data_IF_927417248510
#
_entry.id   IF_927417248510
#
_cell.length_a   1.000
_cell.length_b   1.000
_cell.length_c   1.000
_cell.angle_alpha   90.00
_cell.angle_beta   90.00
_cell.angle_gamma   90.00
#
_symmetry.space_group_name_H-M   'P 1'
#
loop_
_entity.id
_entity.type
_entity.pdbx_description
1 polymer ?
#
# COMPACT_ATOMS: atom_id res chain seq x y z
N UNK A 1 -1.58 9.32 5.15
CA UNK A 1 -2.65 8.97 5.33
C UNK A 1 -4.28 9.03 4.40
N UNK A 2 -4.66 10.05 3.84
CA UNK A 2 -5.82 10.10 2.81
C UNK A 2 -5.47 9.46 1.31
N UNK A 3 -3.79 9.44 1.27
CA UNK A 3 -3.47 8.54 -0.34
C UNK A 3 -3.48 6.91 0.05
N UNK A 4 -3.47 6.22 1.55
CA UNK A 4 -3.18 5.26 1.96
C UNK A 4 -4.33 4.98 2.08
N UNK A 5 -5.63 5.43 2.63
CA UNK A 5 -6.85 4.93 2.41
C UNK A 5 -7.47 4.43 1.34
N UNK A 6 -7.56 5.68 0.07
CA UNK A 6 -7.68 5.54 -1.24
C UNK A 6 -7.08 4.39 -1.85
N UNK A 7 -5.56 3.99 -1.66
CA UNK A 7 -5.01 3.10 -2.41
C UNK A 7 -5.71 1.54 -1.83
N UNK A 8 -5.96 1.19 -0.57
CA UNK A 8 -6.07 0.25 0.18
C UNK A 8 -7.59 0.03 -0.66
N UNK A 9 -8.61 1.10 -0.37
CA UNK A 9 -9.97 0.87 -1.10
C UNK A 9 -9.83 0.17 -2.30
N UNK A 10 -8.78 0.73 -3.44
CA UNK A 10 -8.84 0.11 -4.51
C UNK A 10 -8.06 -1.19 -4.81
N UNK A 11 -7.14 -1.47 -3.74
CA UNK A 11 -6.09 -2.51 -3.87
C UNK A 11 -7.31 -4.19 -3.41
N UNK A 12 -8.70 -3.71 -2.19
CA UNK A 12 -8.96 -4.57 -2.22
C UNK A 12 -10.66 -4.74 -3.18
N UNK A 13 -10.77 -3.85 -3.79
CA UNK A 13 -11.97 -3.65 -4.92
C UNK A 13 -11.10 -5.05 -5.76
N UNK A 14 -9.35 -4.43 -6.03
CA UNK A 14 -9.06 -5.33 -7.20
C UNK A 14 -8.77 -6.53 -6.85
N UNK A 15 -8.49 -7.28 -5.88
CA UNK A 15 -8.33 -8.11 -4.74
C UNK A 15 -9.76 -9.11 -5.81
N UNK A 16 -10.54 -8.66 -4.96
CA UNK A 16 -12.06 -9.17 -5.78
C UNK A 16 -12.43 -9.14 -6.57
N UNK A 17 -11.97 -7.76 -7.97
CA UNK A 17 -12.05 -8.50 -9.07
C UNK A 17 -11.13 -9.19 -9.45
N UNK A 18 -10.04 -9.51 -9.28
CA UNK A 18 -8.74 -10.63 -9.72
C UNK A 18 -9.53 -12.01 -9.79
N UNK A 19 -10.48 -12.25 -8.81
CA UNK A 19 -10.84 -13.68 -8.23
C UNK A 19 -11.60 -13.91 -9.45
N UNK A 20 -12.06 -13.25 -10.83
CA UNK A 20 -12.81 -13.54 -11.90
C UNK A 20 -11.72 -13.62 -12.72
N UNK A 21 -10.40 -13.15 -13.13
CA UNK A 21 -9.71 -13.38 -14.01
C UNK A 21 -9.58 -14.73 -14.14
N UNK A 22 -9.12 -15.08 -15.57
CA UNK A 22 -8.35 -16.75 -16.11
C UNK A 22 -7.51 -16.52 -15.09
N UNK A 23 -6.78 -17.89 -14.83
CA UNK A 23 -6.13 -18.16 -14.02
C UNK A 23 -4.97 -18.15 -14.40
N UNK A 24 -4.47 -17.78 -15.50
CA UNK A 24 -3.24 -17.21 -16.04
C UNK A 24 -2.53 -15.81 -15.98
N UNK A 25 -3.68 -15.18 -15.07
CA UNK A 25 -3.58 -13.89 -14.84
C UNK A 25 -4.43 -13.68 -13.52
N UNK A 26 -4.24 -14.52 -12.88
CA UNK A 26 -4.42 -14.72 -11.08
C UNK A 26 -2.45 -14.26 -10.48
N UNK A 27 -2.89 -13.35 -9.71
CA UNK A 27 -1.35 -12.96 -8.84
C UNK A 27 -1.19 -14.60 -7.84
N UNK A 28 0.45 -14.83 -7.59
CA UNK A 28 0.81 -16.07 -7.47
C UNK A 28 0.11 -16.04 -6.13
N UNK A 29 0.08 -17.41 -5.94
CA UNK A 29 -0.37 -18.13 -4.48
C UNK A 29 -0.03 -17.74 -4.26
N UNK A 30 -0.60 -16.86 -2.64
CA UNK A 30 0.14 -17.16 -1.53
C UNK A 30 -0.53 -17.81 -0.25
N UNK A 31 0.45 -18.66 0.49
CA UNK A 31 -0.13 -19.80 1.53
C UNK A 31 -0.87 -19.67 2.65
N UNK A 32 -1.29 -18.35 2.92
CA UNK A 32 -1.72 -17.74 3.88
C UNK A 32 -2.15 -16.15 3.51
N UNK A 33 -2.66 -16.12 3.87
CA UNK A 33 -3.41 -14.18 3.80
C UNK A 33 -2.17 -13.36 5.39
N UNK A 34 -1.38 -12.68 4.84
CA UNK A 34 -0.72 -11.69 5.45
C UNK A 34 -1.56 -11.46 6.70
N UNK A 35 -2.80 -10.98 6.55
CA UNK A 35 -3.44 -10.55 7.96
C UNK A 35 -3.75 -11.43 8.54
N UNK A 36 -4.11 -12.59 8.46
CA UNK A 36 -4.84 -13.67 8.59
C UNK A 36 -3.02 -14.10 9.35
N UNK A 37 -2.25 -14.27 9.03
CA UNK A 37 -0.55 -14.64 8.87
C UNK A 37 -0.50 -13.97 10.82
N UNK A 38 -0.51 -12.46 10.47
CA UNK A 38 -0.08 -12.12 11.68
C UNK A 38 -1.00 -12.26 12.51
N UNK A 39 -2.52 -12.24 12.89
CA UNK A 39 -3.33 -12.59 13.69
C UNK A 39 -3.49 -14.18 14.36
N UNK A 40 -2.87 -14.85 13.34
CA UNK A 40 -2.22 -16.19 14.00
C UNK A 40 -1.02 -16.12 14.84
N UNK A 41 -0.34 -15.10 14.73
CA UNK A 41 0.92 -15.02 15.89
C UNK A 41 0.58 -13.92 16.72
N UNK A 42 -0.69 -13.08 17.04
CA UNK A 42 -0.92 -12.52 17.92
C UNK A 42 -1.95 -13.45 19.18
N UNK A 43 -2.18 -14.75 18.55
CA UNK A 43 -2.98 -15.12 19.10
C UNK A 43 -2.10 -16.83 19.78
N UNK A 44 -1.11 -17.22 18.68
CA UNK A 44 0.14 -17.89 19.43
C UNK A 44 0.68 -16.98 21.18
N UNK A 45 0.89 -15.82 20.84
CA UNK A 45 1.33 -15.03 21.70
C UNK A 45 1.00 -14.91 23.31
N UNK A 46 -0.76 -14.92 23.14
CA UNK A 46 -2.13 -14.89 23.81
C UNK A 46 -2.01 -16.28 24.77
N UNK A 47 -1.89 -16.99 23.88
CA UNK A 47 -2.28 -18.39 24.29
C UNK A 47 -3.42 -18.91 23.77
N UNK A 48 -4.00 -18.05 23.30
CA UNK A 48 -5.76 -18.62 23.54
C UNK A 48 -6.29 -18.04 21.66
N UNK A 49 -7.53 -18.44 20.81
CA UNK A 49 -7.16 -18.10 20.19
C UNK A 49 -8.58 -16.59 20.08
N UNK A 50 -8.64 -16.30 19.38
CA UNK A 50 -9.60 -15.25 18.98
C UNK A 50 -10.84 -15.54 18.98
N UNK A 51 -12.32 -14.72 19.45
CA UNK A 51 -13.43 -14.84 18.66
C UNK A 51 -13.06 -14.81 17.41
N UNK A 52 -14.06 -15.32 16.57
CA UNK A 52 -14.23 -15.65 15.50
C UNK A 52 -14.27 -13.99 14.36
N UNK A 53 -15.35 -13.32 14.86
CA UNK A 53 -15.63 -12.03 14.44
C UNK A 53 -14.70 -11.31 14.50
N UNK A 54 -13.81 -11.32 15.91
CA UNK A 54 -12.60 -10.24 16.20
C UNK A 54 -11.21 -10.70 15.15
N UNK A 55 -11.03 -12.39 14.64
CA UNK A 55 -10.43 -12.43 14.19
C UNK A 55 -10.24 -12.30 12.50
N UNK A 56 -11.16 -12.13 12.25
CA UNK A 56 -11.62 -11.71 11.04
C UNK A 56 -11.57 -9.72 10.79
N UNK A 57 -12.43 -9.47 11.93
CA UNK A 57 -11.99 -7.79 11.65
C UNK A 57 -10.51 -7.32 12.10
N UNK A 58 -9.78 -8.09 12.68
CA UNK A 58 -8.18 -7.57 12.77
C UNK A 58 -7.63 -7.85 11.27
N UNK A 59 -8.11 -8.93 10.68
CA UNK A 59 -7.14 -9.40 9.59
C UNK A 59 -7.87 -8.74 8.54
N UNK A 60 -9.06 -8.53 8.30
CA UNK A 60 -9.31 -7.50 6.90
C UNK A 60 -8.56 -5.75 7.77
N UNK A 61 -8.83 -5.21 8.69
CA UNK A 61 -7.91 -4.46 9.50
C UNK A 61 -6.37 -4.32 9.01
N UNK A 62 -5.94 -5.08 9.29
CA UNK A 62 -4.95 -5.29 8.50
C UNK A 62 -3.71 -4.67 7.64
N UNK A 63 -4.95 -4.81 6.32
CA UNK A 63 -5.04 -4.31 5.09
C UNK A 63 -5.27 -2.78 5.16
N UNK A 64 -5.89 -2.58 5.98
CA UNK A 64 -6.71 -1.25 6.42
C UNK A 64 -4.94 -0.39 6.61
N UNK A 65 -4.77 -1.11 8.24
CA UNK A 65 -3.31 -0.59 8.66
C UNK A 65 -2.37 -0.32 8.18
N UNK A 66 -1.98 -1.62 6.83
CA UNK A 66 -0.74 -1.29 6.11
C UNK A 66 -0.94 -0.32 5.17
N UNK A 67 -2.13 0.08 4.04
CA UNK A 67 -2.07 1.09 3.20
C UNK A 67 -2.10 2.37 4.43
N UNK A 68 -2.58 3.16 5.25
CA UNK A 68 -2.62 4.25 5.94
C UNK A 68 -1.23 4.01 6.16
N UNK A 69 -0.70 3.44 6.95
CA UNK A 69 0.60 3.08 7.48
C UNK A 69 1.94 3.71 6.36
N UNK A 70 1.85 2.82 4.91
CA UNK A 70 2.50 3.35 3.94
C UNK A 70 2.11 4.58 3.01
N UNK A 71 0.65 4.90 3.43
CA UNK A 71 0.57 6.45 2.90
C UNK A 71 0.78 7.33 3.58
N UNK A 72 1.33 7.20 5.05
CA UNK A 72 1.41 8.62 6.24
C UNK A 72 3.14 8.49 5.82
N UNK A 73 4.02 7.39 5.83
CA UNK A 73 5.08 7.03 5.20
C UNK A 73 5.38 7.68 4.31
N UNK A 74 4.60 7.73 3.27
CA UNK A 74 4.95 8.11 1.83
C UNK A 74 4.68 9.91 1.53
N UNK A 75 3.31 10.30 2.57
CA UNK A 75 3.34 11.83 2.62
C UNK A 75 4.14 12.16 3.71
N UNK A 76 4.88 11.70 4.49
CA UNK A 76 6.29 12.32 5.30
C UNK A 76 8.17 12.50 4.16
N UNK A 77 7.86 11.15 3.70
CA UNK A 77 8.68 11.90 2.50
C UNK A 77 8.80 12.19 1.40
N UNK A 78 7.59 12.77 1.00
CA UNK A 78 7.67 13.79 -0.16
C UNK A 78 6.95 15.05 0.40
N UNK A 79 7.14 15.52 1.57
CA UNK A 79 6.55 16.27 2.07
C UNK A 79 7.44 17.79 1.69
N UNK A 80 8.94 17.64 1.88
CA UNK A 80 10.37 18.48 1.21
C UNK A 80 10.14 18.37 -0.34
N UNK A 81 9.81 17.86 -1.11
CA UNK A 81 9.80 17.46 -2.52
C UNK A 81 8.85 17.88 -3.40
N UNK A 82 7.75 18.59 -2.61
CA UNK A 82 6.51 18.65 -3.53
C UNK A 82 5.92 18.46 -5.05
N UNK A 83 4.95 17.23 -4.67
CA UNK A 83 4.56 16.86 -5.84
C UNK A 83 3.72 17.88 -6.66
N UNK A 84 4.34 18.56 -7.38
CA UNK A 84 3.30 19.64 -8.11
C UNK A 84 2.95 19.53 -9.56
N UNK A 85 3.67 18.07 -9.96
CA UNK A 85 3.27 17.88 -11.42
C UNK A 85 2.93 16.50 -11.73
N UNK A 86 1.89 15.92 -12.33
CA UNK A 86 1.51 14.43 -12.95
C UNK A 86 2.76 13.84 -12.77
N UNK A 87 3.68 13.87 -13.46
CA UNK A 87 4.99 13.40 -14.01
C UNK A 87 5.66 12.68 -12.38
N UNK A 88 5.80 13.88 -11.91
CA UNK A 88 6.49 13.66 -10.37
C UNK A 88 5.87 12.62 -9.32
N UNK A 89 4.40 12.96 -9.39
CA UNK A 89 3.83 11.99 -8.09
C UNK A 89 3.73 10.46 -9.11
N UNK A 90 3.37 10.39 -10.27
CA UNK A 90 3.29 9.09 -10.70
C UNK A 90 4.41 8.22 -10.52
N UNK A 91 6.18 9.25 -10.56
CA UNK A 91 7.36 8.50 -10.42
C UNK A 91 7.15 8.13 -8.65
N UNK A 92 6.62 9.05 -7.80
CA UNK A 92 7.37 8.88 -6.98
C UNK A 92 6.24 7.76 -6.49
N UNK A 93 5.38 7.55 -6.83
CA UNK A 93 4.15 6.50 -6.48
C UNK A 93 4.54 5.52 -6.64
N UNK A 94 5.04 5.19 -7.87
CA UNK A 94 5.30 4.20 -8.72
C UNK A 94 6.74 3.50 -7.75
N UNK A 95 7.64 3.84 -7.56
CA UNK A 95 8.98 4.20 -6.48
C UNK A 95 8.57 3.71 -5.24
N UNK A 96 7.11 4.21 -4.63
CA UNK A 96 6.95 3.70 -3.43
C UNK A 96 6.78 2.44 -3.67
N UNK A 97 5.24 2.40 -4.40
CA UNK A 97 4.84 1.02 -4.66
C UNK A 97 5.82 -0.22 -5.08
N UNK A 98 6.93 0.10 -5.85
CA UNK A 98 7.81 -1.17 -6.00
C UNK A 98 9.05 -1.12 -4.62
N UNK A 99 8.80 -0.09 -3.98
CA UNK A 99 9.71 -0.64 -2.55
C UNK A 99 9.04 -1.19 -1.44
N UNK A 100 7.61 -0.98 -1.46
CA UNK A 100 6.63 -1.62 -0.69
C UNK A 100 6.43 -3.04 -1.26
N UNK A 101 6.58 -3.74 -2.42
CA UNK A 101 6.74 -4.86 -3.10
C UNK A 101 7.95 -5.11 -2.89
N UNK A 102 9.04 -4.52 -2.54
CA UNK A 102 10.32 -5.55 -2.61
C UNK A 102 10.45 -5.67 -1.26
N UNK A 103 10.04 -4.97 0.05
CA UNK A 103 10.34 -5.00 1.38
C UNK A 103 9.11 -6.54 1.94
N UNK A 104 8.15 -6.70 1.24
CA UNK A 104 7.10 -7.46 1.19
C UNK A 104 7.66 -8.76 0.41
N UNK A 105 7.95 -8.99 -1.21
CA UNK A 105 8.09 -9.80 -1.39
C UNK A 105 9.36 -11.00 -1.62
N UNK A 106 10.17 -9.71 -1.25
CA UNK A 106 11.89 -10.14 -1.46
C UNK A 106 12.07 -10.12 -0.01
N UNK A 107 11.89 -9.51 0.87
CA UNK A 107 12.03 -9.49 2.57
C UNK A 107 11.23 -10.88 3.36
N UNK A 108 10.15 -9.97 4.02
CA UNK A 108 9.28 -10.51 5.06
C UNK A 108 8.71 -12.20 4.39
N UNK A 109 8.05 -11.97 3.31
CA UNK A 109 6.94 -12.83 3.15
C UNK A 109 8.17 -14.29 2.80
N UNK A 110 8.64 -14.26 2.17
CA UNK A 110 9.71 -15.62 2.00
C UNK A 110 10.11 -16.02 3.65
N UNK A 111 11.03 -15.12 4.30
CA UNK A 111 11.24 -15.43 5.98
C UNK A 111 10.31 -16.32 6.36
N UNK A 112 8.65 -15.55 6.58
CA UNK A 112 7.83 -16.14 6.66
C UNK A 112 7.38 -17.52 6.30
N UNK A 113 8.11 -17.64 5.20
CA UNK A 113 7.46 -18.83 4.21
C UNK A 113 6.16 -18.57 4.08
N UNK A 114 5.37 -17.23 3.43
CA UNK A 114 4.19 -17.63 3.26
C UNK A 114 4.15 -17.16 1.14
N UNK A 115 5.04 -16.94 0.73
CA UNK A 115 5.63 -17.21 -0.40
C UNK A 115 6.77 -17.93 -0.61
N UNK A 116 6.75 -18.53 -1.50
CA UNK A 116 8.29 -19.16 -2.42
C UNK A 116 8.94 -17.69 -2.50
N UNK A 117 10.46 -17.74 -2.31
CA UNK A 117 11.27 -16.64 -3.25
C UNK A 117 10.85 -16.54 -4.63
N UNK A 118 11.42 -15.23 -4.75
CA UNK A 118 11.15 -14.71 -6.22
C UNK A 118 11.69 -15.28 -7.28
N UNK A 119 12.57 -15.72 -7.38
CA UNK A 119 12.91 -16.68 -8.38
C UNK A 119 12.65 -17.84 -8.90
N UNK A 120 11.48 -18.43 -8.15
CA UNK A 120 10.95 -19.45 -8.16
C UNK A 120 9.59 -19.30 -7.84
N UNK A 121 8.87 -17.99 -8.57
CA UNK A 121 7.85 -17.63 -8.83
C UNK A 121 7.10 -17.44 -9.86
N UNK A 122 8.72 -17.11 -10.83
CA UNK A 122 8.39 -17.10 -12.59
C UNK A 122 7.72 -15.98 -12.84
N UNK A 123 8.63 -15.55 -14.01
CA UNK A 123 8.55 -14.36 -14.58
C UNK A 123 7.19 -13.40 -14.62
N UNK A 124 6.12 -13.72 -15.32
CA UNK A 124 4.55 -13.78 -15.29
C UNK A 124 4.03 -12.86 -13.42
N UNK A 125 4.36 -13.83 -13.00
CA UNK A 125 3.86 -13.52 -11.60
C UNK A 125 4.10 -12.51 -11.07
N UNK A 126 5.59 -12.60 -10.93
CA UNK A 126 6.67 -11.53 -10.42
C UNK A 126 6.00 -10.25 -11.12
N UNK A 127 5.89 -10.19 -12.44
CA UNK A 127 5.41 -8.86 -13.72
C UNK A 127 4.51 -8.36 -12.78
N UNK A 128 3.30 -9.37 -12.76
CA UNK A 128 1.72 -9.20 -12.32
C UNK A 128 2.01 -8.66 -11.02
N UNK A 129 2.38 -8.76 -9.86
CA UNK A 129 2.66 -8.83 -8.47
C UNK A 129 3.41 -7.39 -8.16
N UNK A 130 4.29 -6.95 -9.03
CA UNK A 130 5.03 -5.65 -8.85
C UNK A 130 4.29 -4.23 -9.68
N UNK A 131 3.29 -4.95 -10.68
CA UNK A 131 2.66 -3.68 -11.39
C UNK A 131 1.63 -3.87 -10.48
N UNK A 132 0.81 -4.68 -9.68
CA UNK A 132 -0.17 -4.29 -8.96
C UNK A 132 0.13 -3.19 -7.60
N UNK A 133 1.71 -3.42 -7.38
CA UNK A 133 1.88 -2.49 -6.23
C UNK A 133 2.16 -1.04 -6.68
N UNK A 134 2.96 -1.23 -7.87
CA UNK A 134 2.99 -0.29 -8.48
C UNK A 134 1.82 0.94 -8.87
N UNK A 135 0.54 0.58 -9.27
CA UNK A 135 -0.51 0.80 -9.48
C UNK A 135 -0.98 1.33 -8.11
N UNK A 136 -1.34 0.30 -6.64
CA UNK A 136 -1.34 1.03 -5.88
C UNK A 136 -0.69 1.89 -5.22
N UNK A 137 0.79 2.50 -5.29
CA UNK A 137 1.58 3.59 -5.27
C UNK A 137 0.95 4.91 -5.84
N UNK A 138 0.95 4.38 -7.28
CA UNK A 138 0.40 5.89 -8.32
C UNK A 138 -0.89 5.80 -7.96
N UNK A 139 -1.82 5.70 -7.38
CA UNK A 139 -3.25 6.10 -6.86
C UNK A 139 -2.82 6.82 -5.22
N UNK A 140 -2.25 6.13 -4.82
CA UNK A 140 -2.05 6.62 -3.54
C UNK A 140 -1.28 8.25 -3.60
N UNK A 141 -0.71 8.40 -4.46
CA UNK A 141 0.44 9.69 -4.88
C UNK A 141 -1.00 10.96 -5.34
N UNK A 142 -1.75 10.42 -5.76
CA UNK A 142 -3.12 11.08 -6.25
C UNK A 142 -3.44 12.43 -5.14
N UNK A 143 -3.95 12.08 -4.19
CA UNK A 143 -4.43 13.03 -2.98
C UNK A 143 -3.03 13.91 -2.34
N UNK A 144 -1.99 13.58 -2.53
CA UNK A 144 -0.24 14.54 -2.26
C UNK A 144 -0.43 15.17 -3.27
N UNK A 145 -0.25 14.98 -4.68
CA UNK A 145 -0.58 15.89 -6.03
C UNK A 145 -1.39 16.72 -5.93
N UNK A 146 -2.78 16.50 -5.58
CA UNK A 146 -3.84 17.67 -5.28
C UNK A 146 -3.52 18.38 -4.49
N UNK A 147 -3.27 17.78 -3.14
CA UNK A 147 -2.69 18.71 -1.80
C UNK A 147 -1.79 20.23 -2.19
N UNK A 148 -1.14 19.33 -2.68
CA UNK A 148 0.06 20.35 -3.32
C UNK A 148 -0.33 21.46 -4.44
N UNK A 149 -0.75 21.03 -5.38
CA UNK A 149 -1.21 21.75 -6.54
C UNK A 149 -2.27 22.69 -5.71
N UNK A 150 -3.10 22.54 -4.83
CA UNK A 150 -3.89 23.90 -4.49
C UNK A 150 -3.01 24.66 -3.34
N UNK A 151 -1.39 24.29 -3.18
CA UNK A 151 -0.70 24.98 -1.75
C UNK A 151 -1.03 24.39 -0.39
N UNK A 152 -2.04 23.48 -0.32
CA UNK A 152 -2.38 23.37 1.00
C UNK A 152 -1.26 22.56 1.68
N UNK A 153 -0.22 22.39 1.19
CA UNK A 153 0.57 21.50 1.68
C UNK A 153 2.02 22.57 2.76
N UNK A 154 1.58 23.98 2.09
CA UNK A 154 2.29 25.03 2.93
C UNK A 154 1.21 25.20 4.25
N UNK A 155 2.22 25.79 5.30
CA UNK A 155 1.63 26.31 6.64
C UNK A 155 0.74 27.38 6.35
N UNK A 156 -0.47 27.81 7.29
CA UNK A 156 -1.25 28.42 7.18
C UNK A 156 -0.94 29.75 7.53
N UNK A 157 0.20 30.26 7.84
CA UNK A 157 0.84 31.10 8.27
C UNK A 157 1.45 32.05 6.79
N UNK A 158 2.22 31.17 5.96
CA UNK A 158 2.75 31.64 4.90
C UNK A 158 1.53 31.38 3.90
N UNK A 159 0.72 31.00 3.97
CA UNK A 159 -0.67 31.76 2.67
C UNK A 159 -1.73 32.83 2.89
N UNK A 160 -1.59 32.69 4.51
CA UNK A 160 -2.10 34.48 5.20
C UNK A 160 -0.80 35.83 4.65
N UNK A 161 0.53 35.70 4.90
CA UNK A 161 1.10 36.46 4.34
C UNK A 161 1.09 36.46 2.74
N UNK A 162 1.19 35.96 1.82
CA UNK A 162 1.03 35.83 1.04
C UNK A 162 -0.48 36.70 0.30
N UNK A 163 -1.26 36.43 1.41
CA UNK A 163 -2.54 36.93 0.72
C UNK A 163 -2.17 38.62 1.10
N UNK A 164 -1.45 39.43 2.17
CA UNK A 164 -1.31 40.62 2.35
C UNK A 164 -0.93 41.34 1.53
N UNK A 165 0.15 41.13 1.05
CA UNK A 165 1.32 40.98 -0.11
C UNK A 165 0.65 41.85 -1.49
N UNK A 166 -0.57 41.15 -1.63
CA UNK A 166 -1.02 41.10 -3.05
C UNK A 166 -2.33 41.86 -2.97
#
# INVERSE_FOLDING_TARGET
MLGGTVGTALMLQGMKASQRLPERLKPPPVREDPGEFMVSRVEQLRGEPLPRALRDALAQGMHWGYGVTNGALFGLATSRIHLRTLRAALLAGAAMGTAVWAIGYIGWLPAAKLTPPVWRQGARHVAVSVLGHIAFGIVSAIPILLLDRKGLTEPWWRRALLRITR
#
